data_IF_452711947761
#
_entry.id   IF_452711947761
#
_cell.length_a   1.000
_cell.length_b   1.000
_cell.length_c   1.000
_cell.angle_alpha   90.00
_cell.angle_beta   90.00
_cell.angle_gamma   90.00
#
_symmetry.space_group_name_H-M   'P 1'
#
loop_
_entity.id
_entity.type
_entity.pdbx_description
1 polymer ?
#
# COMPACT_ATOMS: atom_id res chain seq x y z
N UNK A 1 -1.01 15.32 15.18
CA UNK A 1 -2.23 15.35 14.89
C UNK A 1 -3.07 15.20 13.72
N UNK A 2 -4.09 14.19 13.94
CA UNK A 2 -4.96 14.03 13.00
C UNK A 2 -6.33 14.77 12.38
N UNK A 3 -7.05 14.60 11.25
CA UNK A 3 -6.72 13.78 10.83
C UNK A 3 -5.27 14.21 9.61
N UNK A 4 -5.13 13.73 8.56
CA UNK A 4 -3.73 13.64 8.07
C UNK A 4 -4.43 13.26 6.51
N UNK A 5 -3.90 13.92 5.31
CA UNK A 5 -3.67 13.14 3.98
C UNK A 5 -2.81 11.96 3.69
N UNK A 6 -3.51 10.95 2.89
CA UNK A 6 -2.65 9.81 2.49
C UNK A 6 -1.42 10.14 2.14
N UNK A 7 -1.40 11.01 1.01
CA UNK A 7 -0.57 11.43 0.29
C UNK A 7 0.82 12.10 0.79
N UNK A 8 0.50 12.52 2.28
CA UNK A 8 1.29 12.67 2.84
C UNK A 8 2.20 11.81 3.60
N UNK A 9 1.72 10.86 3.93
CA UNK A 9 2.20 9.91 4.99
C UNK A 9 2.25 8.88 4.05
N UNK A 10 1.61 8.75 3.07
CA UNK A 10 2.00 7.31 2.26
C UNK A 10 2.16 6.96 0.73
N UNK A 11 3.73 8.25 0.32
CA UNK A 11 3.20 8.96 -0.75
C UNK A 11 3.08 7.24 -1.97
N UNK A 12 2.84 7.95 -3.33
CA UNK A 12 2.52 6.98 -4.44
C UNK A 12 1.37 5.78 -4.17
N UNK A 13 0.61 5.87 -3.13
CA UNK A 13 -0.60 4.71 -3.19
C UNK A 13 -1.67 5.25 -3.79
N UNK A 14 -1.73 6.42 -4.04
CA UNK A 14 -2.82 7.50 -4.39
C UNK A 14 -3.41 8.14 -3.29
N UNK A 15 -5.04 8.57 -3.50
CA UNK A 15 -5.63 8.99 -2.78
C UNK A 15 -7.09 8.37 -2.15
N UNK A 16 -6.83 7.24 -2.40
CA UNK A 16 -8.03 5.97 -2.17
C UNK A 16 -7.46 4.58 -1.34
N UNK A 17 -7.59 4.03 -0.45
CA UNK A 17 -6.95 3.18 0.00
C UNK A 17 -8.86 1.85 0.01
N UNK A 18 -8.55 1.07 -0.89
CA UNK A 18 -10.39 -0.33 -0.98
C UNK A 18 -9.41 -1.21 0.23
N UNK A 19 -8.40 -1.74 0.54
CA UNK A 19 -7.88 -2.29 1.62
C UNK A 19 -6.80 -2.06 2.03
N UNK A 20 -6.33 -2.53 3.27
CA UNK A 20 -4.67 -2.59 3.48
C UNK A 20 -4.87 -3.71 5.24
N UNK A 21 -3.79 -4.58 4.79
CA UNK A 21 -2.75 -4.99 5.99
C UNK A 21 -1.26 -5.11 6.02
N UNK A 22 -0.92 -5.70 7.68
CA UNK A 22 0.34 -5.30 7.54
C UNK A 22 1.10 -6.55 7.69
N UNK A 23 2.27 -7.02 7.04
CA UNK A 23 3.06 -8.28 6.96
C UNK A 23 4.49 -8.25 7.33
N UNK A 24 5.14 -8.87 7.78
CA UNK A 24 6.80 -8.80 8.07
C UNK A 24 7.20 -7.01 7.98
N UNK A 25 6.63 -6.14 8.93
CA UNK A 25 7.06 -4.82 8.90
C UNK A 25 6.50 -3.55 7.63
N UNK A 26 5.99 -4.44 6.63
CA UNK A 26 5.21 -4.01 5.25
C UNK A 26 4.27 -3.88 5.20
N UNK A 27 3.20 -2.45 4.45
CA UNK A 27 2.01 -2.01 4.87
C UNK A 27 1.87 -2.73 3.33
N UNK A 28 0.50 -3.77 3.09
CA UNK A 28 0.36 -3.94 1.74
C UNK A 28 -1.15 -3.50 1.66
N UNK A 29 -0.80 -2.01 0.72
CA UNK A 29 -1.82 -1.52 0.12
C UNK A 29 -2.86 -1.62 -0.92
N UNK A 30 -4.42 -1.91 -1.31
CA UNK A 30 -4.91 -2.29 -2.54
C UNK A 30 -5.93 -0.84 -2.73
N UNK A 31 -5.50 -1.14 -3.80
CA UNK A 31 -6.67 -0.18 -4.86
C UNK A 31 -6.94 -0.35 -6.02
N UNK A 32 -8.10 -1.13 -6.39
CA UNK A 32 -8.72 -1.96 -7.78
C UNK A 32 -7.88 -3.26 -7.62
N UNK A 33 -7.26 -3.30 -8.96
CA UNK A 33 -6.27 -4.09 -9.23
C UNK A 33 -5.21 -4.85 -8.44
N UNK A 34 -4.92 -3.17 -8.48
CA UNK A 34 -3.39 -3.25 -7.89
C UNK A 34 -2.64 -3.04 -6.26
N UNK A 35 -1.93 -3.52 -6.09
CA UNK A 35 -1.38 -4.36 -4.56
C UNK A 35 -0.06 -3.51 -4.63
N UNK A 36 0.13 -2.55 -3.71
CA UNK A 36 1.44 -1.58 -3.48
C UNK A 36 2.30 -2.33 -2.00
N UNK A 37 3.05 -2.96 -1.88
CA UNK A 37 4.04 -3.19 -1.19
C UNK A 37 4.97 -2.05 -0.37
N UNK A 38 4.91 -1.55 0.62
CA UNK A 38 4.97 -0.12 0.88
C UNK A 38 5.57 -0.53 2.57
N UNK A 39 7.09 0.13 2.43
CA UNK A 39 8.16 0.28 3.24
C UNK A 39 7.73 1.36 4.63
N UNK A 40 7.20 1.65 5.90
CA UNK A 40 6.78 2.59 6.66
C UNK A 40 7.93 3.28 6.96
N UNK A 41 9.62 2.65 6.95
CA UNK A 41 10.54 3.42 6.88
C UNK A 41 11.16 4.28 6.38
N UNK A 42 11.04 3.61 5.16
CA UNK A 42 11.84 4.78 3.75
C UNK A 42 10.65 5.48 3.44
N UNK A 43 9.50 5.28 4.12
CA UNK A 43 7.83 5.81 3.23
C UNK A 43 7.99 5.56 1.27
N UNK A 44 8.66 4.38 1.49
CA UNK A 44 8.42 4.12 -0.17
C UNK A 44 8.09 2.93 -0.63
N UNK A 45 7.40 2.35 -2.03
CA UNK A 45 6.89 1.77 -2.57
C UNK A 45 7.92 0.53 -3.24
N UNK A 46 8.36 -0.80 -2.52
CA UNK A 46 9.28 -1.71 -3.36
C UNK A 46 8.74 -2.03 -4.26
N UNK A 47 7.39 -2.83 -4.20
CA UNK A 47 6.68 -3.19 -5.23
C UNK A 47 5.13 -2.76 -5.47
N UNK A 48 5.12 -2.90 -6.76
CA UNK A 48 3.53 -2.74 -7.59
C UNK A 48 3.36 -3.77 -8.20
N UNK A 49 2.15 -4.86 -8.10
CA UNK A 49 1.68 -5.96 -8.11
C UNK A 49 0.06 -5.86 -8.42
N UNK A 50 -0.21 -7.21 -9.16
CA UNK A 50 -1.91 -7.51 -9.08
C UNK A 50 -2.66 -7.40 -7.83
N UNK A 51 -3.40 -7.18 -7.48
CA UNK A 51 -3.94 -7.86 -6.19
C UNK A 51 -4.38 -9.28 -6.19
N UNK A 52 -4.39 -9.85 -7.35
CA UNK A 52 -4.30 -11.33 -7.41
C UNK A 52 -3.10 -12.25 -7.15
N UNK A 53 -2.25 -11.33 -6.88
CA UNK A 53 -1.08 -11.68 -7.29
C UNK A 53 -0.05 -12.98 -6.00
N UNK A 54 -0.85 -12.94 -4.72
CA UNK A 54 -0.86 -13.99 -3.95
C UNK A 54 -1.75 -15.62 -4.00
N UNK A 55 -2.15 -15.02 -5.29
CA UNK A 55 -3.19 -16.52 -5.95
C UNK A 55 -2.04 -17.15 -6.92
N UNK A 56 -2.14 -18.83 -6.95
CA UNK A 56 -1.44 -18.93 -8.11
C UNK A 56 -2.45 -19.11 -8.82
N UNK A 57 -2.24 -18.13 -9.66
CA UNK A 57 -3.48 -17.52 -10.98
C UNK A 57 -2.73 -16.84 -11.91
#
# INVERSE_FOLDING_TARGET
SYPKMIAEDFPGIGNKVDAVFQKGGFFYFFHGKRQYKFDPKTKKILTLLKANSWFNC
#
